data_IF_309691543502
#
_entry.id   IF_309691543502
#
_cell.length_a   1.000
_cell.length_b   1.000
_cell.length_c   1.000
_cell.angle_alpha   90.00
_cell.angle_beta   90.00
_cell.angle_gamma   90.00
#
_symmetry.space_group_name_H-M   'P 1'
#
loop_
_entity.id
_entity.type
_entity.pdbx_description
1 polymer ?
#
# COMPACT_ATOMS: atom_id res chain seq x y z
N UNK A 1 -14.85 7.77 -4.74
CA UNK A 1 -14.06 8.63 -5.37
C UNK A 1 -14.10 8.35 -6.44
N UNK A 2 -13.99 9.38 -7.72
CA UNK A 2 -13.04 9.72 -8.76
C UNK A 2 -11.69 9.46 -9.24
N UNK A 3 -10.91 8.92 -10.01
CA UNK A 3 -9.34 9.59 -9.79
C UNK A 3 -9.26 11.20 -10.09
N UNK A 4 -9.65 11.64 -10.50
CA UNK A 4 -9.62 13.51 -10.74
C UNK A 4 -10.31 13.95 -9.08
N UNK A 5 -10.80 13.50 -8.01
CA UNK A 5 -11.26 13.34 -6.54
C UNK A 5 -10.09 13.05 -6.59
N UNK A 6 -9.69 11.92 -6.15
CA UNK A 6 -8.07 11.37 -5.66
C UNK A 6 -7.15 12.38 -5.80
N UNK A 7 -6.59 12.41 -7.20
CA UNK A 7 -5.80 13.66 -7.89
C UNK A 7 -5.99 15.02 -7.38
N UNK A 8 -7.16 15.42 -6.49
CA UNK A 8 -7.78 16.52 -6.32
C UNK A 8 -7.15 16.61 -5.01
N UNK A 9 -7.31 15.60 -4.05
CA UNK A 9 -6.49 15.33 -2.86
C UNK A 9 -5.29 15.21 -2.93
N UNK A 10 -4.15 14.77 -3.78
CA UNK A 10 -2.66 14.84 -3.95
C UNK A 10 -1.99 16.59 -3.49
N UNK A 11 -2.70 16.79 -4.96
CA UNK A 11 -2.57 18.82 -5.38
C UNK A 11 -3.02 19.63 -4.10
N UNK A 12 -4.37 19.48 -3.11
CA UNK A 12 -4.55 19.85 -2.41
C UNK A 12 -3.33 19.85 -0.81
N UNK A 13 -3.11 18.66 -0.94
CA UNK A 13 -1.97 18.05 0.44
C UNK A 13 -0.72 18.57 -0.24
N UNK A 14 -0.10 19.29 -1.28
CA UNK A 14 1.24 19.49 -2.47
C UNK A 14 2.39 17.81 -2.33
N UNK A 15 0.93 17.53 -2.64
CA UNK A 15 1.82 15.87 -2.57
C UNK A 15 2.20 14.96 -4.07
N UNK A 16 1.64 15.83 -5.40
CA UNK A 16 2.01 16.09 -6.51
C UNK A 16 2.45 17.25 -6.56
N UNK A 17 3.50 17.18 -7.28
CA UNK A 17 4.33 18.64 -7.36
C UNK A 17 4.87 18.17 -9.13
N UNK A 18 4.28 19.29 -9.83
CA UNK A 18 4.74 19.83 -11.30
C UNK A 18 5.80 20.12 -11.54
N UNK A 19 6.95 19.79 -12.42
CA UNK A 19 8.30 20.12 -12.77
C UNK A 19 9.58 19.23 -13.13
N UNK A 20 10.69 19.96 -12.88
CA UNK A 20 11.73 18.89 -13.23
C UNK A 20 12.89 17.96 -12.64
N UNK A 21 11.91 17.14 -11.86
CA UNK A 21 12.58 15.99 -10.62
C UNK A 21 13.48 14.79 -11.53
N UNK A 22 14.72 15.10 -10.66
CA UNK A 22 15.74 14.00 -10.87
C UNK A 22 15.00 12.78 -9.40
N UNK A 23 14.93 11.34 -9.98
CA UNK A 23 14.17 10.70 -9.12
C UNK A 23 15.72 9.79 -8.74
N UNK A 24 15.25 9.11 -7.06
CA UNK A 24 16.32 8.31 -6.95
C UNK A 24 17.02 7.04 -7.54
N UNK A 25 15.91 6.72 -8.79
CA UNK A 25 16.40 5.88 -9.87
C UNK A 25 17.52 6.55 -10.91
N UNK A 26 18.09 7.79 -10.69
CA UNK A 26 18.49 8.67 -12.08
C UNK A 26 17.68 8.93 -13.04
N UNK A 27 16.30 8.86 -13.06
CA UNK A 27 15.73 8.47 -14.19
C UNK A 27 14.49 10.65 -13.86
N UNK A 28 14.81 11.44 -14.85
CA UNK A 28 14.01 12.12 -14.89
C UNK A 28 12.14 12.12 -14.85
N UNK A 29 11.52 13.14 -14.07
CA UNK A 29 10.10 13.04 -13.82
C UNK A 29 9.67 14.21 -14.31
N UNK A 30 8.43 14.68 -14.94
CA UNK A 30 7.99 15.72 -14.36
C UNK A 30 6.79 15.81 -13.36
N UNK A 31 6.89 14.83 -12.82
CA UNK A 31 5.98 14.89 -11.81
C UNK A 31 6.57 14.27 -10.27
N UNK A 32 6.28 14.61 -9.06
CA UNK A 32 6.84 13.91 -7.74
C UNK A 32 5.75 14.04 -7.47
N UNK A 33 5.80 13.39 -6.65
CA UNK A 33 4.89 12.12 -6.02
C UNK A 33 5.15 11.91 -4.88
N UNK A 34 4.65 12.26 -3.18
CA UNK A 34 5.13 12.41 -2.06
C UNK A 34 4.13 11.89 -0.86
N UNK A 35 3.78 10.51 -1.00
CA UNK A 35 2.09 9.75 -0.38
C UNK A 35 2.28 10.27 1.26
N UNK A 36 3.48 10.23 1.72
CA UNK A 36 3.41 10.84 3.41
C UNK A 36 2.74 12.00 3.54
N UNK A 37 2.64 13.04 2.84
CA UNK A 37 2.36 14.46 2.60
C UNK A 37 0.61 14.22 2.46
N UNK A 38 0.39 13.18 1.46
CA UNK A 38 -1.37 13.23 2.12
C UNK A 38 -1.72 12.47 2.82
N UNK A 39 -1.23 11.20 3.12
CA UNK A 39 -1.76 10.84 4.63
C UNK A 39 -1.09 11.19 6.08
N UNK A 40 -0.93 12.34 6.21
CA UNK A 40 -0.46 13.14 7.38
C UNK A 40 -1.65 13.52 8.06
N UNK A 41 -3.16 13.84 6.94
CA UNK A 41 -4.15 14.48 7.69
C UNK A 41 -5.06 12.71 7.60
N UNK A 42 -5.34 12.83 8.90
CA UNK A 42 -6.12 11.35 8.90
C UNK A 42 -7.86 11.41 8.26
N UNK A 43 -8.17 12.74 8.40
CA UNK A 43 -9.32 12.02 7.40
C UNK A 43 -9.09 12.56 6.05
N UNK A 44 -8.29 12.88 5.34
CA UNK A 44 -7.72 12.40 4.09
C UNK A 44 -7.22 11.05 3.26
N UNK A 45 -6.57 10.34 4.28
CA UNK A 45 -6.44 9.26 4.73
C UNK A 45 -7.17 8.33 4.93
N UNK A 46 -8.16 8.57 5.68
CA UNK A 46 -9.04 7.50 6.01
C UNK A 46 -10.33 8.09 4.68
N UNK A 47 -10.30 9.39 3.92
CA UNK A 47 -11.19 9.28 2.81
C UNK A 47 -11.17 8.24 1.32
N UNK A 48 -9.12 8.45 1.46
CA UNK A 48 -8.55 7.97 0.52
C UNK A 48 -8.35 6.09 0.49
N UNK A 49 -8.56 5.54 2.04
CA UNK A 49 -8.71 4.31 2.04
C UNK A 49 -9.89 4.01 2.19
N UNK A 50 -10.70 4.44 2.33
CA UNK A 50 -12.14 4.26 2.02
C UNK A 50 -12.95 3.97 0.39
N UNK A 51 -12.42 4.82 -0.65
CA UNK A 51 -12.12 4.60 -1.36
C UNK A 51 -10.99 3.42 -2.49
N UNK A 52 -10.16 3.01 -2.02
CA UNK A 52 -9.12 1.96 -2.34
C UNK A 52 -9.80 1.08 -1.97
N UNK A 53 -10.24 0.25 -0.72
CA UNK A 53 -11.03 -0.31 -0.18
C UNK A 53 -12.75 -0.38 -1.37
N UNK A 54 -12.72 0.60 -1.85
CA UNK A 54 -14.24 0.35 -2.51
C UNK A 54 -13.70 -0.49 -3.95
N UNK A 55 -12.56 -0.46 -4.52
CA UNK A 55 -11.96 -0.64 -5.85
C UNK A 55 -11.88 -2.54 -5.52
N UNK A 56 -11.75 -3.02 -4.14
CA UNK A 56 -11.82 -4.55 -3.72
C UNK A 56 -13.37 -5.03 -4.32
N UNK A 57 -12.98 -6.26 -4.91
CA UNK A 57 -14.64 -7.11 -5.13
C UNK A 57 -15.23 -7.05 -3.38
N UNK A 58 -16.68 -7.51 -3.28
CA UNK A 58 -17.15 -8.11 -2.25
C UNK A 58 -16.63 -8.75 -1.29
N UNK A 59 -16.68 -9.81 -2.14
CA UNK A 59 -16.29 -11.00 -1.72
C UNK A 59 -14.58 -11.22 -1.19
N UNK A 60 -14.12 -10.63 -1.60
CA UNK A 60 -12.16 -10.53 -1.64
C UNK A 60 -12.35 -9.89 0.03
N UNK A 61 -13.25 -8.37 -0.01
CA UNK A 61 -13.15 -8.14 0.92
C UNK A 61 -13.61 -8.75 2.59
N UNK A 62 -14.67 -9.36 2.01
CA UNK A 62 -14.62 -10.39 3.53
C UNK A 62 -14.27 -11.49 3.65
N UNK A 63 -13.55 -12.20 2.67
CA UNK A 63 -12.39 -13.12 2.86
C UNK A 63 -11.04 -12.55 3.33
N UNK A 64 -10.80 -11.43 3.50
CA UNK A 64 -9.05 -10.47 4.12
C UNK A 64 -8.95 -10.78 5.82
N UNK A 65 -8.35 -11.33 6.03
CA UNK A 65 -8.35 -11.82 7.79
C UNK A 65 -7.66 -10.34 8.12
N UNK A 66 -6.80 -9.75 7.39
CA UNK A 66 -5.54 -9.11 8.12
C UNK A 66 -4.68 -8.24 6.89
N UNK A 67 -4.74 -6.90 6.75
CA UNK A 67 -3.72 -5.99 6.56
C UNK A 67 -2.83 -6.09 7.00
N UNK A 68 -1.42 -6.39 5.97
CA UNK A 68 -0.18 -6.30 6.39
C UNK A 68 0.67 -5.23 5.31
N UNK A 69 1.32 -4.37 5.75
CA UNK A 69 1.91 -3.30 4.57
C UNK A 69 3.49 -2.98 4.97
N UNK A 70 4.37 -2.50 3.82
CA UNK A 70 5.53 -2.28 4.17
C UNK A 70 6.28 -1.44 4.98
N UNK A 71 7.11 -1.39 5.71
CA UNK A 71 7.53 0.00 6.50
C UNK A 71 8.09 0.62 5.58
N UNK A 72 8.49 2.02 5.64
CA UNK A 72 7.60 2.78 6.53
C UNK A 72 6.12 3.71 5.38
N UNK A 73 6.76 3.18 4.40
CA UNK A 73 5.68 4.31 3.34
C UNK A 73 4.07 3.91 3.51
N UNK A 74 4.09 2.10 3.90
CA UNK A 74 2.32 1.85 3.51
C UNK A 74 2.09 1.29 4.69
N UNK A 75 2.56 1.84 6.10
CA UNK A 75 2.14 1.90 7.36
C UNK A 75 1.12 2.96 7.78
N UNK A 76 0.82 4.08 7.17
CA UNK A 76 -0.28 4.84 7.89
C UNK A 76 -1.81 4.43 6.81
N UNK A 77 -1.23 4.58 5.28
CA UNK A 77 -2.56 3.47 4.70
C UNK A 77 -2.84 1.83 4.97
N UNK A 78 -1.85 1.40 5.40
CA UNK A 78 -2.12 0.02 5.62
C UNK A 78 -2.89 -0.06 7.14
N UNK A 79 -2.74 1.09 7.64
CA UNK A 79 -3.80 1.51 9.10
C UNK A 79 -4.69 1.76 8.82
N UNK A 80 -4.74 2.34 7.59
CA UNK A 80 -6.33 2.99 7.61
C UNK A 80 -7.06 2.07 6.87
N UNK A 81 -6.59 1.29 5.96
CA UNK A 81 -7.09 0.35 4.89
C UNK A 81 -7.77 -0.46 6.54
N UNK A 82 -7.26 -1.05 7.35
CA UNK A 82 -7.92 -1.99 8.24
C UNK A 82 -8.74 -1.59 9.06
N UNK A 83 -8.91 -0.04 9.04
CA UNK A 83 -10.01 1.02 9.64
C UNK A 83 -11.30 0.74 9.04
N UNK A 84 -10.75 0.58 7.23
CA UNK A 84 -11.92 0.72 6.51
C UNK A 84 -12.50 -0.63 6.20
N UNK A 85 -11.83 -1.38 6.06
CA UNK A 85 -12.00 -3.21 6.21
C UNK A 85 -12.88 -3.82 7.67
N UNK A 86 -12.68 -2.74 8.66
CA UNK A 86 -12.93 -3.34 9.57
C UNK A 86 -11.85 -4.60 9.90
N UNK A 87 -10.30 -4.59 9.92
CA UNK A 87 -9.49 -5.57 9.67
C UNK A 87 -8.72 -5.49 10.42
N UNK A 88 -7.73 -5.69 11.50
CA UNK A 88 -6.91 -5.76 12.01
C UNK A 88 -5.47 -5.35 11.26
N UNK A 89 -4.45 -4.39 11.29
CA UNK A 89 -3.64 -4.16 10.21
C UNK A 89 -2.02 -4.03 11.02
N UNK A 90 -1.09 -4.94 10.46
CA UNK A 90 0.14 -5.16 11.12
C UNK A 90 1.13 -4.08 9.97
N UNK A 91 2.44 -4.22 10.34
CA UNK A 91 3.12 -3.67 9.28
C UNK A 91 4.46 -4.66 9.60
N UNK A 92 5.43 -5.01 8.25
CA UNK A 92 6.91 -5.66 7.95
C UNK A 92 7.66 -4.58 8.00
N UNK A 93 9.03 -4.70 8.75
CA UNK A 93 10.07 -3.50 8.90
C UNK A 93 11.43 -4.47 8.12
N UNK A 94 12.30 -3.16 7.99
CA UNK A 94 13.80 -3.77 7.22
C UNK A 94 15.17 -3.05 7.67
N UNK A 95 15.03 -4.25 8.72
CA UNK A 95 15.92 -3.56 9.91
C UNK A 95 17.55 -3.15 9.20
N UNK A 96 17.58 -4.32 8.53
CA UNK A 96 18.90 -4.59 7.66
C UNK A 96 18.77 -5.17 6.58
N UNK A 97 18.02 -4.82 5.77
CA UNK A 97 17.86 -4.76 4.51
C UNK A 97 16.70 -5.91 4.01
N UNK A 98 16.29 -7.14 5.07
CA UNK A 98 15.39 -8.00 4.46
C UNK A 98 13.93 -7.70 5.65
N UNK A 99 13.40 -7.82 4.66
CA UNK A 99 12.04 -7.18 5.79
C UNK A 99 11.62 -8.72 6.79
N UNK A 100 11.10 -8.07 7.76
CA UNK A 100 11.11 -8.82 9.39
C UNK A 100 9.84 -8.81 10.01
N UNK A 101 9.04 -9.82 10.55
CA UNK A 101 8.18 -9.31 11.06
C UNK A 101 8.39 -9.88 12.57
N UNK A 102 8.11 -8.38 13.20
CA UNK A 102 8.42 -7.68 14.26
C UNK A 102 7.44 -7.35 15.50
N UNK A 103 7.85 -7.01 16.82
CA UNK A 103 7.42 -6.11 17.52
C UNK A 103 6.12 -7.07 18.29
N UNK A 104 5.96 -8.28 17.70
CA UNK A 104 5.41 -9.05 18.28
C UNK A 104 4.10 -9.30 17.85
N UNK A 105 4.50 -9.06 16.10
CA UNK A 105 3.12 -9.26 15.70
C UNK A 105 2.99 -10.73 14.75
N UNK A 106 2.16 -11.27 15.25
CA UNK A 106 1.59 -12.72 14.55
C UNK A 106 1.18 -13.03 13.73
N UNK A 107 1.29 -14.05 12.37
CA UNK A 107 0.49 -14.11 11.32
C UNK A 107 -0.19 -15.93 11.75
N UNK A 108 -1.37 -16.02 12.06
CA UNK A 108 -2.15 -16.96 12.07
C UNK A 108 -2.09 -17.90 10.36
N UNK A 109 -1.68 -19.09 10.69
CA UNK A 109 -1.24 -19.96 9.86
C UNK A 109 -2.86 -20.16 8.67
N UNK A 110 -2.66 -20.00 7.37
CA UNK A 110 -3.53 -20.16 6.53
C UNK A 110 -4.35 -18.09 6.57
N UNK A 111 -3.81 -17.33 7.39
CA UNK A 111 -4.57 -16.35 7.58
C UNK A 111 -4.78 -15.58 6.26
N UNK A 112 -5.84 -15.09 5.51
CA UNK A 112 -5.89 -14.61 4.25
C UNK A 112 -5.55 -12.69 4.35
N UNK A 113 -4.16 -12.84 3.65
CA UNK A 113 -3.74 -11.16 3.75
C UNK A 113 -4.32 -10.20 2.46
N UNK A 114 -4.59 -9.30 2.82
CA UNK A 114 -4.15 -7.99 1.93
C UNK A 114 -2.97 -7.21 2.07
N UNK A 115 -1.99 -7.39 1.05
CA UNK A 115 -0.53 -6.65 1.35
C UNK A 115 -1.32 -4.94 1.09
N UNK A 116 -0.83 -4.09 1.40
CA UNK A 116 -1.21 -2.37 1.42
C UNK A 116 0.23 -2.22 1.15
N UNK A 117 0.25 -0.88 0.29
CA UNK A 117 1.46 0.17 -0.08
C UNK A 117 0.91 1.33 -0.75
N UNK A 118 1.79 2.53 -0.23
CA UNK A 118 1.44 4.01 -1.07
C UNK A 118 1.63 3.96 -2.52
N UNK A 119 2.61 3.54 -2.57
CA UNK A 119 3.38 3.69 -4.16
C UNK A 119 4.08 1.93 -4.53
N UNK A 120 3.39 1.82 -5.62
CA UNK A 120 4.07 0.39 -6.41
C UNK A 120 4.56 0.89 -7.60
N UNK A 121 5.81 0.58 -7.58
CA UNK A 121 7.06 0.96 -8.83
C UNK A 121 6.93 -0.28 -9.76
N UNK A 122 8.34 -0.61 -9.39
CA UNK A 122 8.78 -2.39 -10.01
C UNK A 122 8.15 -3.63 -8.94
N UNK A 123 7.24 -3.24 -8.13
CA UNK A 123 6.80 -4.36 -7.41
C UNK A 123 8.15 -5.15 -6.63
N UNK A 124 9.09 -4.63 -6.39
CA UNK A 124 10.32 -5.18 -5.61
C UNK A 124 9.99 -5.45 -4.01
N UNK A 125 10.01 -4.26 -3.70
CA UNK A 125 9.14 -4.07 -2.23
C UNK A 125 8.20 -4.87 -2.06
N UNK A 126 7.18 -4.55 -2.64
CA UNK A 126 5.84 -5.64 -2.20
C UNK A 126 6.25 -7.39 -2.34
N UNK A 127 6.89 -7.51 -3.28
CA UNK A 127 7.46 -9.08 -3.38
C UNK A 127 8.04 -9.47 -2.40
N UNK A 128 8.98 -8.70 -1.86
CA UNK A 128 9.97 -9.37 -0.99
C UNK A 128 9.11 -9.39 0.57
N UNK A 129 8.35 -8.41 0.78
CA UNK A 129 7.50 -8.33 1.87
C UNK A 129 6.26 -9.40 1.73
N UNK A 130 5.74 -9.72 1.02
CA UNK A 130 4.99 -11.28 0.51
C UNK A 130 5.54 -12.33 1.00
N UNK A 131 6.68 -12.72 0.95
CA UNK A 131 7.86 -13.38 1.26
C UNK A 131 7.72 -13.32 2.37
N UNK A 132 8.30 -12.68 3.11
CA UNK A 132 8.35 -12.35 4.62
C UNK A 132 6.80 -13.02 5.57
N UNK A 133 5.69 -12.56 4.73
CA UNK A 133 4.56 -13.35 4.88
C UNK A 133 4.20 -14.40 4.78
N UNK A 134 4.50 -15.01 3.80
CA UNK A 134 4.28 -16.05 3.55
C UNK A 134 5.03 -17.46 4.15
N UNK A 135 6.26 -16.49 4.79
CA UNK A 135 7.29 -17.58 5.80
C UNK A 135 6.85 -17.94 7.22
N UNK A 136 5.77 -16.93 7.43
CA UNK A 136 5.06 -16.35 8.70
C UNK A 136 3.92 -17.21 8.36
N UNK A 137 3.37 -17.44 7.56
CA UNK A 137 2.05 -18.94 7.53
C UNK A 137 1.16 -18.11 6.48
N UNK A 138 1.52 -16.72 6.44
CA UNK A 138 0.18 -15.68 5.64
C UNK A 138 -0.66 -16.41 4.24
N UNK A 139 -1.50 -16.31 3.86
CA UNK A 139 -1.66 -16.11 2.37
C UNK A 139 -2.13 -15.22 1.76
N UNK A 140 -1.40 -14.50 0.57
CA UNK A 140 -1.62 -13.39 0.34
C UNK A 140 -2.60 -13.83 -1.09
N UNK A 141 -3.95 -12.31 -0.33
CA UNK A 141 -4.81 -12.76 -1.63
C UNK A 141 -4.96 -11.92 -2.55
N UNK A 142 -4.38 -10.86 -2.26
CA UNK A 142 -4.49 -9.32 -3.24
C UNK A 142 -3.52 -8.75 -2.67
N UNK A 143 -2.90 -7.23 -3.31
CA UNK A 143 -2.37 -6.36 -3.43
C UNK A 143 -3.41 -4.95 -3.53
N UNK A 144 -3.28 -3.92 -2.88
CA UNK A 144 -3.68 -2.56 -2.99
C UNK A 144 -2.70 -1.13 -2.97
N UNK A 145 -2.50 -0.28 -3.39
CA UNK A 145 -2.03 1.10 -3.80
C UNK A 145 -2.36 1.87 -3.47
N UNK A 146 -1.90 2.71 -3.28
CA UNK A 146 -2.86 4.13 -3.53
C UNK A 146 -2.37 4.83 -4.74
N UNK A 147 -1.07 4.41 -5.24
CA UNK A 147 -0.49 5.20 -6.46
C UNK A 147 0.21 3.60 -6.84
N UNK A 148 -0.14 3.04 -8.30
CA UNK A 148 0.77 2.64 -9.14
C UNK A 148 1.48 3.49 -10.47
N UNK A 149 3.09 3.53 -9.95
CA UNK A 149 3.50 3.76 -11.23
C UNK A 149 4.31 3.21 -12.10
N UNK A 150 3.92 1.68 -11.83
CA UNK A 150 4.56 0.99 -13.09
C UNK A 150 3.64 1.05 -14.76
N UNK A 151 2.79 1.61 -14.17
CA UNK A 151 2.24 2.28 -15.91
C UNK A 151 1.15 0.65 -15.90
N UNK A 152 1.07 -0.19 -15.27
CA UNK A 152 0.09 -1.30 -15.53
C UNK A 152 0.88 -2.25 -15.23
N UNK A 153 1.92 -2.61 -15.91
CA UNK A 153 3.31 -3.44 -16.14
C UNK A 153 3.75 -4.05 -15.27
N UNK A 154 3.49 -3.89 -13.80
CA UNK A 154 3.98 -4.56 -12.40
C UNK A 154 2.99 -6.55 -12.94
N UNK A 155 3.57 -7.21 -12.48
CA UNK A 155 3.43 -8.05 -12.25
C UNK A 155 3.83 -8.56 -10.44
N UNK A 156 2.66 -9.03 -9.86
CA UNK A 156 3.58 -9.28 -8.03
C UNK A 156 2.72 -10.51 -8.31
N UNK A 157 2.08 -11.42 -8.71
CA UNK A 157 2.07 -12.72 -8.89
C UNK A 157 0.88 -13.00 -7.43
N UNK A 158 0.15 -11.85 -7.78
CA UNK A 158 -1.39 -11.63 -7.14
C UNK A 158 -2.34 -10.73 -7.36
N UNK A 159 -3.92 -10.74 -7.80
CA UNK A 159 -4.26 -9.43 -7.69
C UNK A 159 -4.04 -8.10 -7.46
N UNK A 160 -3.87 -7.13 -8.21
CA UNK A 160 -3.36 -5.83 -7.97
C UNK A 160 -4.63 -4.71 -7.84
N UNK A 161 -4.58 -4.00 -6.78
CA UNK A 161 -5.58 -2.96 -7.15
C UNK A 161 -5.64 -1.71 -6.47
N UNK A 162 -4.49 -0.68 -7.52
CA UNK A 162 -4.43 0.42 -7.49
C UNK A 162 -5.35 1.93 -7.18
#
# INVERSE_FOLDING_TARGET
MTDDEILAEFRAADALLQGHFLLSSGRHSEYYLQCARVLMDSERAGRLAMALAATLPRDLRQSIDLVVSPAMGGVIIGHEMGRALGKPAIFVERPTGTFELRRGFTIAEGAKILMVEDVVTTGLSSREAMETVRAAGGEIVAEASLVDRSGGTVDLGVPFYP
#
